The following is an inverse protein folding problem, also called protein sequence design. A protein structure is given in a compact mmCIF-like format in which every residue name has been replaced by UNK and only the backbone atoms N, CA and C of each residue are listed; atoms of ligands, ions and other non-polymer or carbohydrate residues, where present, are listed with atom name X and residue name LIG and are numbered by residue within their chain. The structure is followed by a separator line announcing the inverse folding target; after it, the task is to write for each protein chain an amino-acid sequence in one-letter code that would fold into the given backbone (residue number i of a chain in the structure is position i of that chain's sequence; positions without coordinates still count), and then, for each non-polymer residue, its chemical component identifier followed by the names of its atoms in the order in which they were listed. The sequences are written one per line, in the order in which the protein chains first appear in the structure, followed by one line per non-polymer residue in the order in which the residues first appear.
data_IF_534997488605
#
_entry.id   IF_534997488605
#
_cell.length_a   1.000
_cell.length_b   1.000
_cell.length_c   1.000
_cell.angle_alpha   90.00
_cell.angle_beta   90.00
_cell.angle_gamma   90.00
#
_symmetry.space_group_name_H-M   'P 1'
#
loop_
_entity.id
_entity.type
_entity.pdbx_description
1 polymer ?
#
# COMPACT_ATOMS: atom_id res chain seq x y z
N UNK A 1 11.00 35.73 8.24
CA UNK A 1 11.33 34.96 7.21
C UNK A 1 10.47 33.98 7.31
N UNK A 2 9.87 33.56 8.56
CA UNK A 2 8.77 32.52 8.47
C UNK A 2 7.47 32.74 7.35
N UNK A 3 7.17 33.86 7.47
CA UNK A 3 5.92 33.82 6.50
C UNK A 3 6.16 34.05 4.93
N UNK A 4 7.36 34.51 4.59
CA UNK A 4 7.60 34.00 3.16
C UNK A 4 7.96 32.25 3.09
N UNK A 5 8.13 32.25 3.92
CA UNK A 5 8.39 30.45 3.76
C UNK A 5 7.20 29.77 3.48
N UNK A 6 6.48 29.86 4.27
CA UNK A 6 4.94 29.51 4.36
C UNK A 6 4.36 30.20 3.02
N UNK A 7 4.17 31.33 2.17
CA UNK A 7 4.07 32.18 1.23
C UNK A 7 4.99 31.63 -0.38
N UNK A 8 5.41 30.95 -0.10
CA UNK A 8 6.38 30.41 -1.05
C UNK A 8 6.00 29.14 -0.98
N UNK A 9 5.66 27.91 0.14
CA UNK A 9 5.03 26.99 0.15
C UNK A 9 4.10 26.76 -0.12
N UNK A 10 3.13 27.88 0.12
CA UNK A 10 1.53 27.75 -0.66
C UNK A 10 1.66 27.98 -1.96
N UNK A 11 2.06 28.80 -2.79
CA UNK A 11 2.77 29.03 -3.79
C UNK A 11 3.31 27.23 -4.75
N UNK A 12 3.80 26.64 -3.93
CA UNK A 12 4.21 25.20 -4.74
C UNK A 12 3.22 24.34 -4.26
N UNK A 13 2.21 24.43 -3.74
CA UNK A 13 0.92 23.97 -3.94
C UNK A 13 -0.51 24.50 -4.65
N UNK A 14 -0.17 25.38 -5.34
CA UNK A 14 -0.77 26.06 -6.74
C UNK A 14 -0.88 25.12 -7.47
N UNK A 15 -2.07 24.46 -7.59
CA UNK A 15 -2.17 23.90 -8.91
C UNK A 15 -1.60 24.42 -10.25
N UNK A 16 -0.86 24.40 -11.43
CA UNK A 16 -0.66 24.78 -12.15
C UNK A 16 -1.69 25.49 -13.46
N UNK A 17 -1.29 26.24 -13.96
CA UNK A 17 -3.01 27.30 -14.57
C UNK A 17 -3.08 26.45 -15.98
N UNK A 18 -2.40 25.60 -16.70
CA UNK A 18 -2.97 24.45 -17.65
C UNK A 18 -3.61 23.39 -16.91
N UNK A 19 -3.89 23.07 -15.81
CA UNK A 19 -4.28 21.89 -15.38
C UNK A 19 -5.84 21.85 -15.41
N UNK A 20 -6.52 20.82 -16.28
CA UNK A 20 -7.69 20.32 -16.43
C UNK A 20 -7.96 19.54 -15.01
N UNK A 21 -9.35 19.44 -14.31
CA UNK A 21 -9.82 18.95 -13.40
C UNK A 21 -9.38 17.93 -13.34
N UNK A 22 -8.71 16.87 -14.71
CA UNK A 22 -8.44 15.39 -14.22
C UNK A 22 -7.04 15.06 -14.48
N UNK A 23 -5.97 16.46 -14.90
CA UNK A 23 -4.64 16.49 -14.93
C UNK A 23 -3.77 17.09 -14.27
N UNK A 24 -2.60 16.44 -13.26
CA UNK A 24 -2.34 16.79 -12.06
C UNK A 24 -0.69 16.42 -11.98
N UNK A 25 0.37 16.98 -11.86
CA UNK A 25 1.65 16.14 -12.27
C UNK A 25 1.68 15.16 -11.79
N UNK A 26 1.09 14.83 -10.39
CA UNK A 26 0.88 13.67 -9.23
C UNK A 26 0.32 12.29 -10.24
N UNK A 27 -0.57 12.69 -10.82
CA UNK A 27 -1.80 11.93 -11.79
C UNK A 27 -0.97 11.68 -12.78
N UNK A 28 -0.26 11.89 -13.50
CA UNK A 28 0.33 11.83 -14.50
C UNK A 28 1.30 10.49 -14.49
N UNK A 29 1.58 9.50 -15.54
CA UNK A 29 2.55 8.66 -15.46
C UNK A 29 3.86 8.73 -15.26
N UNK A 30 4.37 7.96 -13.96
CA UNK A 30 5.90 8.39 -13.36
C UNK A 30 6.59 8.85 -14.75
N UNK A 31 7.70 9.22 -14.95
CA UNK A 31 8.58 9.25 -16.43
C UNK A 31 9.63 8.46 -15.75
N UNK A 32 10.57 7.67 -16.44
CA UNK A 32 11.63 6.85 -16.46
C UNK A 32 12.50 7.40 -15.18
N UNK A 33 12.98 8.71 -15.33
CA UNK A 33 13.89 9.28 -14.63
C UNK A 33 13.66 9.17 -13.24
N UNK A 34 12.05 9.42 -12.78
CA UNK A 34 11.63 9.27 -11.22
C UNK A 34 11.48 7.85 -10.54
N UNK A 35 11.87 6.84 -11.10
CA UNK A 35 11.63 5.82 -11.08
C UNK A 35 12.50 4.91 -10.18
N UNK A 36 13.00 5.29 -8.74
CA UNK A 36 13.87 4.84 -8.09
C UNK A 36 13.67 3.66 -7.10
N UNK A 37 12.73 3.00 -7.37
CA UNK A 37 12.37 1.39 -7.14
C UNK A 37 13.02 0.33 -7.62
N UNK A 38 14.25 -0.02 -6.80
CA UNK A 38 14.71 -1.34 -7.01
C UNK A 38 14.07 -2.22 -6.84
N UNK A 39 14.23 -3.58 -7.12
CA UNK A 39 13.52 -4.24 -6.56
C UNK A 39 14.34 -4.91 -4.59
N UNK A 40 14.85 -4.60 -4.73
CA UNK A 40 15.59 -4.77 -3.33
C UNK A 40 14.64 -3.69 -2.12
N UNK A 41 14.80 -2.71 -2.56
CA UNK A 41 13.42 -1.44 -2.27
C UNK A 41 11.91 -2.12 -2.35
N UNK A 42 11.82 -2.72 -3.31
CA UNK A 42 10.75 -3.60 -3.07
C UNK A 42 10.05 -4.62 -1.60
N UNK A 43 11.15 -5.36 -1.62
CA UNK A 43 11.31 -6.74 -0.74
C UNK A 43 11.27 -5.71 0.47
N UNK A 44 11.98 -4.95 0.87
CA UNK A 44 12.83 -4.20 2.28
C UNK A 44 11.26 -3.11 2.60
N UNK A 45 10.16 -2.72 1.18
CA UNK A 45 9.34 -2.00 2.11
C UNK A 45 7.70 -3.62 2.33
N UNK A 46 7.72 -4.32 1.65
CA UNK A 46 6.86 -5.47 2.20
C UNK A 46 7.48 -5.70 3.44
N UNK A 47 8.64 -6.20 3.78
CA UNK A 47 9.32 -6.80 4.79
C UNK A 47 8.66 -5.27 6.19
N UNK A 48 8.78 -3.98 5.91
CA UNK A 48 8.71 -2.86 6.49
C UNK A 48 7.11 -2.99 7.24
N UNK A 49 6.24 -3.36 6.35
CA UNK A 49 5.02 -2.87 6.66
C UNK A 49 4.70 -4.21 7.26
N UNK A 50 5.30 -5.67 6.94
CA UNK A 50 4.95 -6.68 7.92
C UNK A 50 4.83 -6.95 9.61
N UNK A 51 5.70 -5.95 9.90
CA UNK A 51 6.21 -5.42 11.39
C UNK A 51 4.86 -4.08 11.29
N UNK A 52 3.58 -4.77 11.98
CA UNK A 52 2.44 -4.35 12.27
C UNK A 52 1.72 -4.71 13.06
N UNK A 53 1.52 -3.73 14.67
CA UNK A 53 0.34 -4.41 15.66
C UNK A 53 -0.67 -5.28 15.08
N UNK A 54 -1.21 -5.13 13.53
CA UNK A 54 -2.52 -5.90 13.42
C UNK A 54 -2.76 -7.22 13.13
N UNK A 55 -1.11 -7.22 12.18
CA UNK A 55 -0.55 -8.57 12.08
C UNK A 55 -0.27 -9.43 13.25
N UNK A 56 0.19 -9.04 14.06
CA UNK A 56 0.86 -9.96 14.74
C UNK A 56 -0.19 -10.05 15.92
N UNK A 57 -0.80 -9.04 16.49
CA UNK A 57 -2.35 -9.19 16.76
C UNK A 57 -3.49 -10.57 16.15
N UNK A 58 -3.37 -10.22 15.29
CA UNK A 58 -4.00 -11.11 14.58
C UNK A 58 -3.62 -12.88 14.14
N UNK A 59 -2.62 -12.88 14.30
CA UNK A 59 -1.63 -14.47 14.51
C UNK A 59 -1.83 -14.80 15.84
N UNK A 60 -1.01 -13.70 17.00
CA UNK A 60 -1.94 -14.17 18.24
C UNK A 60 -3.16 -14.91 18.82
N UNK A 61 -4.18 -13.82 18.17
CA UNK A 61 -5.72 -14.64 18.56
C UNK A 61 -6.10 -15.89 17.69
N UNK A 62 -5.75 -16.15 16.98
CA UNK A 62 -5.58 -17.42 16.19
C UNK A 62 -5.38 -18.50 17.17
N UNK A 63 -4.37 -18.44 18.10
CA UNK A 63 -3.34 -19.57 18.91
C UNK A 63 -4.38 -19.41 20.28
N UNK A 64 -4.39 -21.11 20.64
CA UNK A 64 -5.44 -21.36 21.38
C UNK A 64 -5.13 -21.30 22.70
N UNK A 65 -3.73 -20.33 23.37
CA UNK A 65 -3.25 -20.38 24.33
C UNK A 65 -3.61 -19.32 25.20
N UNK A 66 -4.00 -18.52 24.55
CA UNK A 66 -4.14 -17.05 25.10
C UNK A 66 -5.95 -16.80 25.51
N UNK A 67 -6.27 -17.22 26.41
CA UNK A 67 -7.74 -17.21 27.00
C UNK A 67 -8.64 -16.02 27.21
N UNK A 68 -7.92 -14.69 26.82
CA UNK A 68 -8.62 -13.84 26.85
C UNK A 68 -8.88 -12.99 25.53
N UNK A 69 -8.41 -13.71 24.19
CA UNK A 69 -8.99 -12.95 23.28
C UNK A 69 -10.46 -13.76 22.93
N UNK A 70 -10.93 -12.62 22.25
CA UNK A 70 -12.67 -13.02 22.08
C UNK A 70 -12.63 -13.54 20.39
N UNK A 71 -11.62 -13.90 19.86
CA UNK A 71 -11.57 -14.44 18.29
C UNK A 71 -11.03 -15.74 18.56
N UNK A 72 -10.54 -16.30 19.98
CA UNK A 72 -9.70 -17.54 19.87
C UNK A 72 -10.08 -18.62 18.92
N UNK A 73 -9.57 -19.08 17.70
CA UNK A 73 -9.95 -20.15 17.11
C UNK A 73 -9.29 -21.28 17.33
N UNK A 74 -8.25 -21.62 18.67
CA UNK A 74 -7.87 -22.83 19.70
C UNK A 74 -6.67 -23.65 18.65
N UNK A 75 -6.02 -22.92 17.78
CA UNK A 75 -5.53 -23.58 16.80
C UNK A 75 -3.63 -23.87 17.75
N UNK A 76 -3.12 -24.91 17.59
CA UNK A 76 -2.05 -25.39 17.47
C UNK A 76 -0.84 -24.46 17.33
N UNK A 77 0.51 -24.12 17.66
CA UNK A 77 1.66 -23.75 17.11
C UNK A 77 1.62 -23.50 15.48
N UNK A 78 1.92 -24.77 16.01
CA UNK A 78 1.96 -25.23 13.98
C UNK A 78 1.04 -25.18 13.32
N UNK A 79 -0.56 -25.37 13.71
CA UNK A 79 -0.96 -25.01 12.80
C UNK A 79 -1.62 -23.49 12.59
N UNK A 80 -1.70 -22.53 13.63
CA UNK A 80 -1.36 -20.90 13.34
C UNK A 80 -0.96 -20.75 12.17
N UNK A 81 0.55 -20.93 12.10
CA UNK A 81 1.45 -21.29 11.47
C UNK A 81 1.32 -21.31 10.02
N UNK A 82 1.00 -22.42 9.69
CA UNK A 82 0.64 -22.99 8.36
C UNK A 82 -0.88 -22.25 7.99
N UNK A 83 -1.62 -22.30 8.63
CA UNK A 83 -2.96 -21.53 7.89
C UNK A 83 -2.81 -19.72 7.89
N UNK A 84 -1.45 -18.81 8.58
CA UNK A 84 -0.61 -17.87 8.50
C UNK A 84 -0.84 -17.86 6.74
N UNK A 85 0.80 -18.60 7.33
CA UNK A 85 1.45 -18.87 5.77
C UNK A 85 0.51 -19.14 4.45
N UNK A 86 -0.08 -20.04 4.80
CA UNK A 86 -1.29 -20.11 3.16
C UNK A 86 -2.49 -18.30 3.20
N UNK A 87 -2.60 -17.87 4.17
CA UNK A 87 -3.36 -16.84 4.07
C UNK A 87 -2.21 -16.08 3.41
N UNK A 88 -1.54 -15.60 3.82
CA UNK A 88 -0.51 -14.61 2.89
C UNK A 88 -0.14 -14.98 1.84
N UNK A 89 0.00 -16.64 1.19
CA UNK A 89 0.33 -16.63 -0.12
C UNK A 89 -0.80 -15.95 -1.26
N UNK A 90 -2.27 -16.55 -0.68
CA UNK A 90 -3.11 -15.89 -1.19
C UNK A 90 -3.62 -14.51 -1.47
N UNK A 91 -3.27 -13.90 -0.46
CA UNK A 91 -2.90 -12.34 -0.49
C UNK A 91 -1.89 -11.98 -1.59
N UNK A 92 -1.03 -12.48 -1.20
CA UNK A 92 0.33 -12.32 -2.26
C UNK A 92 -0.45 -12.43 -3.31
N UNK A 93 -1.22 -13.51 -3.99
CA UNK A 93 -1.65 -13.79 -5.61
C UNK A 93 -2.82 -12.77 -5.81
N UNK A 94 -3.46 -12.10 -5.28
CA UNK A 94 -4.41 -11.18 -5.30
C UNK A 94 -3.69 -9.48 -5.22
N UNK A 95 -3.01 -9.72 -4.73
CA UNK A 95 -1.94 -8.05 -4.48
C UNK A 95 -1.19 -8.06 -6.12
N UNK A 96 -0.44 -9.08 -6.65
CA UNK A 96 0.15 -9.22 -7.61
C UNK A 96 -1.00 -9.09 -8.80
N UNK A 97 -2.43 -9.61 -8.50
CA UNK A 97 -2.93 -9.39 -9.83
C UNK A 97 -3.64 -7.62 -9.69
N UNK A 98 -3.76 -7.45 -8.57
CA UNK A 98 -4.47 -5.92 -8.62
C UNK A 98 -3.83 -5.19 -8.86
N UNK A 99 -1.72 -4.93 -8.66
CA UNK A 99 -0.83 -4.39 -8.83
C UNK A 99 -0.03 -4.37 -9.73
N UNK A 100 -1.07 -5.62 -10.68
CA UNK A 100 -0.09 -5.37 -11.64
C UNK A 100 -0.01 -4.27 -13.12
N UNK A 101 -1.33 -3.76 -13.38
CA UNK A 101 -1.83 -2.35 -13.78
C UNK A 101 -0.72 -1.43 -13.48
N UNK A 102 -0.99 -1.03 -12.32
CA UNK A 102 0.34 -0.06 -11.26
C UNK A 102 1.55 -0.11 -11.76
N UNK A 103 2.00 -1.48 -11.63
CA UNK A 103 3.52 -1.88 -12.19
C UNK A 103 3.60 -1.48 -13.26
N UNK A 104 3.35 -2.22 -14.76
CA UNK A 104 3.44 -1.73 -15.67
C UNK A 104 3.15 -0.67 -16.35
N UNK A 105 1.98 0.60 -16.12
CA UNK A 105 2.09 1.45 -16.92
C UNK A 105 2.94 2.59 -15.66
N UNK A 106 2.68 2.41 -14.83
CA UNK A 106 3.08 3.51 -13.56
C UNK A 106 2.05 4.26 -13.82
N UNK A 107 0.73 4.33 -13.36
CA UNK A 107 0.06 5.05 -13.50
C UNK A 107 -0.82 4.53 -12.11
N UNK A 108 -1.26 5.90 -11.07
CA UNK A 108 -1.34 5.49 -9.75
C UNK A 108 -2.92 4.79 -9.14
N UNK A 109 -3.60 4.33 -8.53
CA UNK A 109 -4.36 3.50 -8.34
C UNK A 109 -5.94 4.58 -8.37
N UNK A 110 -6.03 5.51 -8.29
CA UNK A 110 -6.99 6.42 -8.67
C UNK A 110 -7.00 6.63 -10.05
N UNK A 111 -6.16 6.08 -11.14
CA UNK A 111 -6.83 6.46 -12.62
C UNK A 111 -7.01 5.30 -12.98
N UNK A 112 -6.78 4.16 -12.28
CA UNK A 112 -6.72 2.91 -12.48
C UNK A 112 -8.65 2.79 -12.36
N UNK A 113 -8.94 3.26 -11.49
CA UNK A 113 -10.47 3.18 -10.94
C UNK A 113 -11.01 4.06 -12.16
N UNK A 114 -10.81 4.88 -12.45
CA UNK A 114 -11.69 5.27 -13.12
C UNK A 114 -12.11 4.48 -14.67
N UNK A 115 -11.50 3.23 -15.02
CA UNK A 115 -11.66 2.27 -15.82
C UNK A 115 -13.14 1.52 -15.18
N UNK A 116 -13.18 1.10 -14.17
CA UNK A 116 -14.09 0.53 -13.42
C UNK A 116 -15.16 0.99 -13.02
N UNK A 117 -15.36 2.09 -12.52
CA UNK A 117 -16.55 3.06 -11.85
C UNK A 117 -16.84 4.21 -12.77
N UNK A 118 -16.17 4.96 -14.08
CA UNK A 118 -16.32 6.31 -14.31
C UNK A 118 -15.64 6.91 -13.89
N UNK A 119 -15.68 8.03 -14.60
CA UNK A 119 -15.18 9.62 -14.18
C UNK A 119 -15.59 10.39 -13.05
#
# INVERSE_FOLDING_TARGET
MIVVACTNLLKSLEVSADSTAYQNEDILPLPPARRTWTRRTFVFFWLATSINIVEWSAASSSLGWCRYDIVAIGLTVGQAIAVNAISTIIICVALLISGHAGARWNIPFAVINRTGWGV
#
